data_IF_461179832834
#
_entry.id   IF_461179832834
#
_cell.length_a   1.000
_cell.length_b   1.000
_cell.length_c   1.000
_cell.angle_alpha   90.00
_cell.angle_beta   90.00
_cell.angle_gamma   90.00
#
_symmetry.space_group_name_H-M   'P 1'
#
loop_
_entity.id
_entity.type
_entity.pdbx_description
1 polymer ?
#
# COMPACT_ATOMS: atom_id res chain seq x y z
N UNK A 1 -21.23 -13.87 1.54
CA UNK A 1 -19.55 -13.85 1.09
C UNK A 1 -18.92 -12.96 0.73
N UNK A 2 -18.86 -11.50 1.22
CA UNK A 2 -17.96 -10.27 0.55
C UNK A 2 -16.49 -10.65 0.05
N UNK A 3 -16.16 -10.81 -1.03
CA UNK A 3 -15.09 -11.14 -1.93
C UNK A 3 -14.45 -9.95 -1.49
N UNK A 4 -13.12 -9.97 -0.22
CA UNK A 4 -12.48 -8.85 0.19
C UNK A 4 -11.44 -8.70 -0.86
N UNK A 5 -12.28 -7.76 -2.43
CA UNK A 5 -10.88 -7.22 -3.26
C UNK A 5 -9.76 -6.33 -2.28
N UNK A 6 -9.02 -6.87 -1.85
CA UNK A 6 -7.54 -5.85 -1.27
C UNK A 6 -7.25 -5.04 -2.68
N UNK A 7 -8.04 -4.04 -2.95
CA UNK A 7 -7.24 -3.25 -3.74
C UNK A 7 -6.26 -2.61 -3.27
N UNK A 8 -5.45 -2.93 -3.28
CA UNK A 8 -4.22 -2.07 -3.08
C UNK A 8 -3.77 -0.78 -3.97
N UNK A 9 -4.57 0.61 -3.22
CA UNK A 9 -4.15 1.63 -3.85
C UNK A 9 -3.42 2.34 -2.84
N UNK A 10 -2.46 1.70 -2.78
CA UNK A 10 -0.85 2.29 -2.34
C UNK A 10 -0.77 3.36 -3.11
N UNK A 11 -1.84 4.37 -3.57
CA UNK A 11 -1.24 5.68 -4.24
C UNK A 11 -0.76 6.10 -2.89
N UNK A 12 0.00 6.02 -2.66
CA UNK A 12 1.18 6.85 -1.98
C UNK A 12 1.46 7.79 -3.35
N UNK A 13 0.30 8.63 -4.45
CA UNK A 13 1.22 9.94 -4.99
C UNK A 13 1.49 10.89 -4.18
N UNK A 14 2.76 10.09 -3.80
CA UNK A 14 4.20 11.32 -3.00
C UNK A 14 4.61 11.20 -5.16
N UNK A 15 3.91 10.96 -6.07
CA UNK A 15 4.67 12.25 -7.12
C UNK A 15 4.59 13.24 -6.68
N UNK A 16 5.54 13.80 -5.49
CA UNK A 16 5.72 15.30 -5.37
C UNK A 16 6.05 15.70 -6.95
N UNK A 17 5.16 16.00 -7.60
CA UNK A 17 5.67 17.26 -8.49
C UNK A 17 5.66 18.20 -7.74
N UNK A 18 6.94 18.52 -7.80
CA UNK A 18 7.83 19.45 -7.76
C UNK A 18 6.87 20.66 -8.77
N UNK A 19 5.72 21.36 -8.29
CA UNK A 19 5.09 22.09 -9.36
C UNK A 19 6.76 23.25 -9.15
N UNK A 20 7.44 23.31 -10.49
CA UNK A 20 7.84 24.08 -10.84
C UNK A 20 7.02 25.52 -10.41
N UNK A 21 7.19 25.92 -9.61
CA UNK A 21 6.55 27.12 -9.31
C UNK A 21 7.86 27.97 -10.30
N UNK A 22 7.95 28.21 -11.71
CA UNK A 22 8.16 29.18 -12.08
C UNK A 22 7.57 30.48 -11.28
N UNK A 23 7.95 31.09 -10.79
CA UNK A 23 7.62 32.13 -10.24
C UNK A 23 7.73 33.01 -11.30
N UNK A 24 6.55 33.43 -12.16
CA UNK A 24 6.86 34.36 -13.39
C UNK A 24 6.65 35.58 -11.92
N UNK A 25 7.18 35.80 -11.87
CA UNK A 25 7.73 37.66 -11.76
C UNK A 25 7.19 38.03 -12.43
N UNK A 26 5.73 38.43 -12.44
CA UNK A 26 5.07 39.70 -13.13
C UNK A 26 6.22 41.05 -13.25
N UNK A 27 7.37 41.03 -13.87
CA UNK A 27 7.90 42.25 -13.84
C UNK A 27 7.17 43.34 -14.37
N UNK A 28 7.22 44.47 -13.21
CA UNK A 28 5.99 45.27 -12.99
C UNK A 28 6.49 46.29 -14.54
N UNK A 29 5.86 46.67 -15.31
CA UNK A 29 5.72 47.29 -16.38
C UNK A 29 5.88 48.53 -16.18
N UNK A 30 7.09 48.89 -15.60
CA UNK A 30 7.73 50.33 -15.36
C UNK A 30 9.64 50.65 -16.10
N UNK A 31 9.18 50.30 -16.80
CA UNK A 31 10.19 51.31 -17.92
C UNK A 31 10.98 50.35 -19.27
N UNK A 32 9.51 50.31 -19.97
CA UNK A 32 9.85 50.00 -21.17
C UNK A 32 10.29 50.74 -22.06
N UNK A 33 11.69 51.86 -21.48
CA UNK A 33 12.61 52.33 -22.91
C UNK A 33 14.13 52.49 -22.89
N UNK A 34 14.29 51.65 -21.71
CA UNK A 34 15.56 51.51 -21.32
C UNK A 34 16.41 50.80 -22.17
N UNK A 35 16.90 50.41 -23.21
CA UNK A 35 17.87 49.51 -24.03
C UNK A 35 18.88 48.48 -22.63
N UNK A 36 18.59 47.80 -22.49
CA UNK A 36 18.91 46.66 -21.59
C UNK A 36 20.35 46.50 -21.62
N UNK A 37 20.38 45.86 -23.22
CA UNK A 37 21.83 45.45 -23.36
C UNK A 37 22.92 46.51 -23.28
N UNK A 38 23.21 48.02 -22.80
CA UNK A 38 23.84 48.81 -22.52
C UNK A 38 24.34 48.69 -20.63
N UNK A 39 23.23 47.99 -19.63
CA UNK A 39 23.59 48.03 -18.53
C UNK A 39 25.01 47.99 -17.79
N UNK A 40 25.14 48.64 -17.57
CA UNK A 40 26.83 48.06 -16.66
C UNK A 40 26.86 49.14 -15.51
N UNK A 41 27.27 48.05 -14.47
CA UNK A 41 27.42 48.41 -12.80
C UNK A 41 26.25 47.91 -11.75
N UNK A 42 26.27 48.64 -10.48
CA UNK A 42 25.49 48.31 -9.67
C UNK A 42 24.35 48.91 -9.92
N UNK A 43 23.00 48.56 -9.19
CA UNK A 43 21.72 49.21 -9.41
C UNK A 43 21.10 48.92 -8.10
N UNK A 44 19.87 49.62 -7.72
CA UNK A 44 19.21 49.44 -6.72
C UNK A 44 17.75 50.25 -6.93
N UNK A 45 16.59 49.38 -7.08
CA UNK A 45 15.61 49.42 -7.07
C UNK A 45 14.80 49.78 -5.84
N UNK A 46 13.62 50.67 -5.81
CA UNK A 46 12.73 51.32 -4.33
C UNK A 46 11.40 50.95 -4.53
N UNK A 47 10.46 50.40 -3.94
CA UNK A 47 9.42 50.90 -3.52
C UNK A 47 8.58 51.97 -3.65
N UNK A 48 7.40 52.20 -4.05
CA UNK A 48 6.58 53.56 -3.99
C UNK A 48 6.84 54.20 -2.58
N UNK A 49 7.02 53.62 -1.49
CA UNK A 49 6.96 53.81 -0.39
C UNK A 49 8.84 54.48 0.20
N UNK A 50 9.51 54.12 -0.97
CA UNK A 50 11.21 54.41 -1.12
C UNK A 50 11.62 53.54 -0.26
N UNK A 51 11.55 52.19 0.16
CA UNK A 51 11.98 50.97 0.81
C UNK A 51 12.94 50.11 -0.15
N UNK A 52 13.84 50.31 0.04
CA UNK A 52 14.62 49.05 -1.08
C UNK A 52 14.06 47.57 -1.74
N UNK A 53 13.67 48.03 -2.76
CA UNK A 53 12.83 46.03 -3.46
C UNK A 53 14.25 45.46 -3.76
N UNK A 54 15.23 46.04 -4.85
CA UNK A 54 16.40 45.26 -4.95
C UNK A 54 17.44 45.57 -5.15
N UNK A 55 18.50 44.73 -5.26
CA UNK A 55 19.68 46.03 -5.41
C UNK A 55 20.25 44.63 -6.43
N UNK A 56 21.47 44.75 -7.25
CA UNK A 56 22.11 43.86 -7.68
C UNK A 56 23.17 44.43 -9.00
N UNK A 57 23.79 44.05 -9.83
CA UNK A 57 24.77 44.65 -11.01
C UNK A 57 24.84 43.96 -12.08
N UNK A 58 24.76 44.51 -13.28
CA UNK A 58 24.59 43.91 -14.67
C UNK A 58 26.10 43.90 -15.13
N UNK A 59 26.02 43.42 -16.23
CA UNK A 59 27.55 43.23 -17.57
C UNK A 59 27.39 43.16 -18.62
N UNK A 60 27.29 43.86 -19.51
CA UNK A 60 26.72 43.35 -20.57
C UNK A 60 25.89 43.43 -20.89
N UNK A 61 24.60 44.45 -19.96
CA UNK A 61 23.29 43.66 -20.26
C UNK A 61 22.57 42.94 -18.90
N UNK A 62 23.17 41.83 -18.36
CA UNK A 62 23.23 41.04 -18.35
C UNK A 62 23.34 40.66 -16.31
N UNK A 63 22.05 40.04 -15.71
CA UNK A 63 22.90 39.91 -14.30
C UNK A 63 23.76 39.26 -13.51
N UNK A 64 25.07 40.37 -13.48
CA UNK A 64 26.44 39.39 -13.04
C UNK A 64 26.76 40.26 -11.96
N UNK A 65 26.79 39.19 -10.43
CA UNK A 65 27.45 39.40 -9.46
C UNK A 65 26.28 39.14 -8.19
N UNK A 66 26.55 39.92 -6.78
CA UNK A 66 25.61 39.27 -6.00
C UNK A 66 24.11 40.46 -5.81
N UNK A 67 22.87 39.77 -5.98
CA UNK A 67 21.43 39.80 -5.66
C UNK A 67 20.85 39.84 -4.82
N UNK A 68 20.31 40.94 -4.23
CA UNK A 68 19.28 40.58 -3.24
C UNK A 68 18.07 41.23 -2.94
N UNK A 69 16.62 41.05 -3.13
CA UNK A 69 15.91 41.73 -2.84
C UNK A 69 14.77 41.33 -1.27
N UNK A 70 14.15 42.39 -1.63
CA UNK A 70 13.77 42.78 0.35
C UNK A 70 12.25 42.91 0.22
N UNK A 71 11.51 42.69 1.35
CA UNK A 71 10.55 42.43 1.31
C UNK A 71 9.69 44.11 1.91
N UNK A 72 8.35 44.69 1.36
CA UNK A 72 7.95 45.61 1.38
C UNK A 72 8.70 46.00 2.67
N UNK A 73 8.29 45.76 4.12
CA UNK A 73 9.07 45.65 5.16
C UNK A 73 10.62 45.84 5.59
N UNK A 74 11.19 45.82 4.63
CA UNK A 74 12.88 46.23 4.62
C UNK A 74 13.43 44.74 4.43
N UNK A 75 12.86 43.93 5.14
CA UNK A 75 13.27 42.39 5.50
C UNK A 75 14.11 41.78 4.13
N UNK A 76 15.02 41.02 3.86
CA UNK A 76 15.77 40.17 2.85
C UNK A 76 14.59 39.56 2.38
N UNK A 77 14.50 38.99 1.66
CA UNK A 77 13.46 38.25 0.73
C UNK A 77 14.16 37.09 0.45
N UNK A 78 15.57 37.35 -0.87
CA UNK A 78 16.25 36.70 -1.58
C UNK A 78 17.73 37.33 -1.49
N UNK A 79 18.42 36.51 -1.44
CA UNK A 79 19.52 36.53 -1.96
C UNK A 79 20.21 35.47 -2.70
N UNK A 80 21.43 35.80 -3.53
CA UNK A 80 21.97 35.15 -4.85
C UNK A 80 22.97 35.52 -5.25
N UNK A 81 23.38 34.90 -6.24
CA UNK A 81 24.84 35.37 -7.00
C UNK A 81 24.10 35.07 -8.47
N UNK A 82 24.50 36.23 -9.75
CA UNK A 82 24.53 35.92 -11.46
C UNK A 82 25.90 36.00 -11.69
N UNK A 83 25.74 35.29 -12.81
CA UNK A 83 27.16 35.58 -13.80
C UNK A 83 26.60 34.92 -15.31
N UNK A 84 26.62 36.16 -15.96
CA UNK A 84 25.84 35.96 -17.38
C UNK A 84 24.13 35.41 -17.65
N UNK A 85 23.85 36.35 -16.77
CA UNK A 85 21.74 36.66 -16.74
C UNK A 85 21.72 35.05 -15.61
N UNK A 86 22.43 34.43 -15.56
CA UNK A 86 21.98 32.55 -14.96
C UNK A 86 22.78 32.63 -13.16
N UNK A 87 21.58 32.11 -12.84
CA UNK A 87 22.01 31.85 -10.96
C UNK A 87 23.33 30.97 -10.84
N UNK A 88 24.26 31.42 -10.03
CA UNK A 88 25.40 30.67 -9.80
C UNK A 88 25.90 30.95 -8.33
N UNK A 89 25.89 29.91 -7.70
CA UNK A 89 25.95 29.97 -6.26
C UNK A 89 25.36 29.74 -5.48
N UNK A 90 25.10 30.25 -3.99
CA UNK A 90 24.16 30.09 -3.03
C UNK A 90 23.02 30.58 -3.19
N UNK A 91 21.96 30.42 -3.66
CA UNK A 91 20.09 30.69 -3.29
C UNK A 91 19.36 30.76 -2.09
N UNK A 92 18.67 31.80 -1.32
CA UNK A 92 18.26 31.80 -0.49
C UNK A 92 17.41 32.59 -0.17
N UNK A 93 16.29 32.08 0.36
CA UNK A 93 14.44 32.60 0.40
C UNK A 93 14.66 32.83 1.94
N UNK A 94 13.79 33.84 2.45
CA UNK A 94 13.20 34.49 3.83
C UNK A 94 11.92 34.83 3.54
N UNK A 95 11.75 34.98 4.96
CA UNK A 95 9.81 34.98 5.23
C UNK A 95 10.14 36.58 5.18
N UNK A 96 8.55 37.12 5.60
CA UNK A 96 8.96 38.32 6.07
C UNK A 96 9.08 38.57 7.41
N UNK A 97 9.47 37.28 7.94
CA UNK A 97 9.88 37.77 9.35
C UNK A 97 11.34 37.64 9.63
N UNK A 98 11.74 37.18 8.41
CA UNK A 98 13.15 37.73 8.17
C UNK A 98 13.89 35.89 8.78
N UNK A 99 12.96 35.01 8.64
CA UNK A 99 13.50 33.41 9.19
C UNK A 99 14.19 32.76 7.56
N UNK A 100 15.08 32.22 7.82
CA UNK A 100 15.50 31.56 6.22
C UNK A 100 14.13 30.29 6.32
N UNK A 101 13.64 30.23 4.70
CA UNK A 101 12.68 29.09 4.61
C UNK A 101 13.17 28.81 3.25
N UNK A 102 14.37 28.42 2.62
CA UNK A 102 14.98 28.11 1.16
C UNK A 102 16.47 28.32 1.25
N UNK A 103 17.19 27.27 1.32
CA UNK A 103 18.41 27.26 0.64
C UNK A 103 18.74 26.00 -0.27
N UNK A 104 19.73 26.70 -1.57
CA UNK A 104 19.97 25.93 -2.55
C UNK A 104 20.93 26.07 -3.44
N UNK A 105 21.83 25.64 -4.29
CA UNK A 105 22.57 25.72 -4.68
C UNK A 105 22.60 25.94 -6.19
N UNK A 106 23.21 26.43 -6.78
CA UNK A 106 22.66 26.76 -8.75
C UNK A 106 24.25 26.74 -9.23
N UNK A 107 24.20 26.22 -10.13
CA UNK A 107 25.40 26.55 -11.09
C UNK A 107 24.85 26.56 -12.97
N UNK A 108 25.25 27.60 -13.25
CA UNK A 108 24.99 27.70 -14.89
C UNK A 108 23.07 27.68 -14.99
N UNK A 109 23.14 28.51 -13.58
CA UNK A 109 21.40 28.67 -14.21
C UNK A 109 20.49 27.09 -13.63
N UNK A 110 21.22 25.76 -13.24
CA UNK A 110 20.79 24.47 -12.76
C UNK A 110 20.93 24.48 -11.50
N UNK A 111 19.86 23.77 -10.86
CA UNK A 111 19.90 23.38 -9.54
C UNK A 111 21.23 22.17 -9.30
N UNK A 112 22.44 22.56 -8.57
CA UNK A 112 23.38 21.66 -8.37
C UNK A 112 24.26 21.54 -7.60
N UNK A 113 23.94 20.78 -6.00
CA UNK A 113 24.46 20.91 -5.10
C UNK A 113 23.48 20.77 -4.16
N UNK A 114 23.58 20.85 -2.21
CA UNK A 114 22.45 20.81 -1.36
C UNK A 114 21.45 21.57 -1.56
N UNK A 115 19.88 20.91 -1.15
CA UNK A 115 18.88 21.64 -1.17
C UNK A 115 18.10 21.61 0.36
N UNK A 116 18.01 22.80 0.87
CA UNK A 116 17.01 22.69 2.45
C UNK A 116 16.13 23.79 2.23
N UNK A 117 14.98 23.23 2.78
CA UNK A 117 13.68 24.08 2.97
C UNK A 117 13.17 23.56 4.14
N UNK A 118 12.78 24.87 5.02
CA UNK A 118 12.42 25.28 6.57
C UNK A 118 10.91 25.59 6.72
N UNK A 119 10.92 25.09 7.80
CA UNK A 119 9.10 25.61 8.77
C UNK A 119 9.43 26.94 8.62
N UNK A 120 8.35 28.02 8.84
CA UNK A 120 8.28 29.09 9.61
C UNK A 120 9.16 29.11 10.74
N UNK A 121 8.59 28.75 11.72
CA UNK A 121 9.69 28.69 12.97
C UNK A 121 11.60 28.34 12.80
N UNK A 122 12.18 28.41 11.92
CA UNK A 122 13.21 27.59 11.56
C UNK A 122 13.34 26.32 11.34
N UNK A 123 13.06 25.39 11.95
CA UNK A 123 12.88 24.13 11.94
C UNK A 123 13.32 23.52 10.48
N UNK A 124 14.23 21.93 10.32
CA UNK A 124 14.20 21.60 8.74
C UNK A 124 13.18 21.12 8.60
N UNK A 125 12.50 21.13 6.99
CA UNK A 125 11.73 20.73 7.13
C UNK A 125 12.23 19.47 5.57
N UNK A 126 12.34 19.97 4.56
CA UNK A 126 13.60 18.96 3.75
C UNK A 126 14.94 19.13 3.74
N UNK A 127 15.72 18.41 3.34
CA UNK A 127 17.00 18.49 2.94
C UNK A 127 17.25 17.42 2.06
N UNK A 128 18.15 17.53 1.05
CA UNK A 128 18.29 16.53 -0.21
C UNK A 128 19.37 17.65 -1.05
N UNK A 129 20.12 16.59 -1.76
CA UNK A 129 21.11 17.12 -3.21
C UNK A 129 20.31 17.27 -4.31
N UNK A 130 20.85 18.12 -4.97
CA UNK A 130 20.55 17.95 -6.59
C UNK A 130 21.95 18.20 -7.16
N UNK A 131 22.10 17.39 -8.81
CA UNK A 131 22.68 17.13 -9.26
C UNK A 131 21.69 17.34 -11.35
N UNK A 132 22.61 18.14 -11.59
CA UNK A 132 22.01 18.61 -12.62
C UNK A 132 20.33 18.85 -12.69
N UNK A 133 19.69 19.35 -11.95
CA UNK A 133 18.43 20.07 -11.72
C UNK A 133 17.08 18.68 -11.37
N UNK A 134 18.53 17.49 -11.17
CA UNK A 134 17.04 16.29 -10.26
C UNK A 134 17.96 15.78 -9.40
N UNK A 135 17.31 15.40 -8.57
CA UNK A 135 16.95 14.90 -6.93
C UNK A 135 18.42 13.69 -7.62
N UNK A 136 19.67 13.67 -6.60
CA UNK A 136 20.68 12.58 -6.60
C UNK A 136 21.52 12.67 -5.42
N UNK A 137 21.32 11.27 -4.59
CA UNK A 137 21.34 11.50 -3.13
C UNK A 137 19.84 11.05 -1.89
N UNK A 138 20.32 11.69 -0.85
CA UNK A 138 19.24 11.50 0.08
C UNK A 138 18.77 12.53 0.27
N UNK A 139 17.41 12.09 0.67
CA UNK A 139 16.24 12.86 0.41
C UNK A 139 15.37 12.87 1.72
N UNK A 140 15.39 13.55 2.32
CA UNK A 140 14.91 13.45 4.14
C UNK A 140 13.79 15.07 4.28
N UNK A 141 12.68 14.26 4.82
CA UNK A 141 11.39 14.82 5.19
C UNK A 141 11.59 14.90 6.47
N UNK A 142 11.00 16.12 7.24
CA UNK A 142 11.15 16.33 8.60
C UNK A 142 9.32 16.47 8.79
N UNK A 143 8.88 16.00 10.25
CA UNK A 143 8.01 16.49 10.20
C UNK A 143 8.10 18.03 11.44
N UNK A 144 6.77 19.08 11.74
CA UNK A 144 6.82 20.37 12.40
C UNK A 144 7.36 20.09 13.67
N UNK A 145 7.52 19.00 14.48
CA UNK A 145 8.09 18.34 15.33
C UNK A 145 9.62 18.06 15.39
N UNK A 146 10.41 18.17 14.05
CA UNK A 146 11.44 17.86 14.40
C UNK A 146 11.78 16.63 13.94
N UNK A 147 10.89 15.37 13.94
CA UNK A 147 11.02 14.13 14.08
C UNK A 147 11.30 13.81 12.61
N UNK A 148 11.78 12.89 12.17
CA UNK A 148 12.14 12.12 10.91
C UNK A 148 10.66 11.74 10.02
N UNK A 149 10.12 12.69 9.02
CA UNK A 149 9.05 11.64 8.30
C UNK A 149 9.65 10.75 7.55
N UNK A 150 10.31 11.27 6.58
CA UNK A 150 10.91 10.03 5.41
C UNK A 150 11.99 10.31 5.33
N UNK A 151 12.61 9.16 4.69
CA UNK A 151 13.92 9.25 3.91
C UNK A 151 14.13 8.51 2.83
N UNK A 152 14.38 9.10 1.46
CA UNK A 152 14.42 8.29 0.65
C UNK A 152 15.99 8.78 -0.40
N UNK A 153 16.25 7.20 -0.97
CA UNK A 153 17.37 7.31 -2.25
C UNK A 153 16.79 7.77 -3.68
N UNK A 154 17.82 9.02 -4.07
CA UNK A 154 17.41 9.37 -5.26
C UNK A 154 18.66 9.09 -6.16
N UNK A 155 18.56 8.41 -7.44
CA UNK A 155 19.56 8.76 -8.35
C UNK A 155 19.31 8.76 -9.34
N UNK A 156 19.88 10.15 -10.41
CA UNK A 156 19.25 10.93 -11.64
C UNK A 156 17.53 10.90 -11.42
N UNK A 157 17.37 11.69 -10.26
CA UNK A 157 15.79 12.08 -10.27
C UNK A 157 14.78 10.45 -9.75
N UNK A 158 15.00 9.29 -10.14
CA UNK A 158 14.52 8.19 -9.96
C UNK A 158 14.54 7.98 -8.27
N UNK A 159 13.86 6.78 -7.61
CA UNK A 159 13.98 6.44 -6.51
C UNK A 159 14.70 4.91 -7.00
N UNK A 160 16.06 5.06 -6.11
CA UNK A 160 17.33 3.97 -6.28
C UNK A 160 17.70 3.42 -4.94
N UNK A 161 17.00 2.66 -4.24
CA UNK A 161 17.51 2.57 -2.70
C UNK A 161 16.34 2.37 -1.68
N UNK A 162 16.68 1.87 -0.52
CA UNK A 162 15.40 2.29 0.70
C UNK A 162 15.16 3.53 0.58
N UNK A 163 13.77 3.53 0.90
CA UNK A 163 12.81 4.36 1.31
C UNK A 163 12.17 4.23 2.60
N UNK A 164 12.02 4.88 3.33
CA UNK A 164 11.91 4.42 5.36
C UNK A 164 11.01 5.75 5.34
N UNK A 165 9.62 5.31 5.91
CA UNK A 165 8.32 6.51 6.43
C UNK A 165 8.33 5.49 8.00
N UNK A 166 8.02 7.26 8.44
CA UNK A 166 8.07 7.16 9.73
C UNK A 166 6.68 7.75 10.53
N UNK A 167 6.14 7.21 11.53
CA UNK A 167 5.05 7.71 12.32
C UNK A 167 5.62 9.55 12.94
N UNK A 168 4.88 10.32 13.37
CA UNK A 168 4.62 11.56 13.86
C UNK A 168 5.63 10.71 15.31
N UNK A 169 5.63 9.73 16.23
CA UNK A 169 6.29 9.24 16.98
C UNK A 169 7.70 9.06 16.93
N UNK A 170 7.95 9.16 15.83
CA UNK A 170 9.89 8.56 15.42
C UNK A 170 10.03 7.29 15.05
N UNK A 171 8.73 6.45 15.55
CA UNK A 171 8.71 4.81 15.08
C UNK A 171 8.73 4.63 13.42
N UNK A 172 9.37 3.93 13.07
CA UNK A 172 9.22 2.90 11.49
C UNK A 172 8.03 3.42 11.33
N UNK A 173 7.20 3.68 10.07
CA UNK A 173 6.12 3.13 9.35
C UNK A 173 6.30 2.07 8.54
N UNK A 174 7.21 2.30 7.40
CA UNK A 174 7.06 1.51 6.25
C UNK A 174 8.32 1.43 5.83
N UNK A 175 9.16 0.59 5.26
CA UNK A 175 10.15 0.53 4.58
C UNK A 175 9.95 -0.53 3.09
N UNK A 176 10.63 0.93 2.24
CA UNK A 176 10.21 0.39 0.29
C UNK A 176 11.43 0.14 -0.17
N UNK A 177 11.54 -1.30 -0.45
CA UNK A 177 13.07 -1.32 -1.82
C UNK A 177 12.27 -0.73 -3.03
N UNK A 178 13.17 -0.05 -3.70
CA UNK A 178 13.36 0.84 -4.89
C UNK A 178 14.63 0.27 -5.35
N UNK A 179 14.84 0.19 -6.72
CA UNK A 179 15.70 -0.07 -7.80
C UNK A 179 14.88 0.28 -9.14
N UNK A 180 16.14 1.09 -9.50
CA UNK A 180 15.45 2.33 -11.02
C UNK A 180 14.43 2.63 -10.74
N UNK A 181 13.28 3.41 -9.87
CA UNK A 181 12.05 3.66 -9.86
C UNK A 181 11.46 2.37 -9.38
N UNK A 182 11.35 1.33 -9.50
CA UNK A 182 10.70 0.32 -9.07
C UNK A 182 10.84 -0.62 -7.84
N UNK A 183 9.36 -1.20 -7.27
CA UNK A 183 9.93 -1.93 -6.62
C UNK A 183 10.58 -3.26 -6.55
N UNK A 184 11.54 -3.49 -6.05
CA UNK A 184 12.41 -4.54 -5.91
C UNK A 184 13.04 -4.88 -4.42
N UNK A 185 12.80 -6.28 -3.95
CA UNK A 185 13.76 -6.86 -2.25
C UNK A 185 11.98 -6.49 -1.66
N UNK A 186 12.67 -6.62 -0.34
CA UNK A 186 11.82 -6.42 0.77
C UNK A 186 11.24 -5.78 0.88
N UNK A 187 9.59 -5.62 1.45
CA UNK A 187 8.80 -4.61 1.87
C UNK A 187 8.28 -5.03 3.45
N UNK A 188 8.36 -3.77 4.30
CA UNK A 188 8.02 -4.22 5.53
C UNK A 188 6.85 -2.71 6.36
N UNK A 189 6.20 -3.22 6.57
CA UNK A 189 5.31 -2.39 7.33
C UNK A 189 5.23 -2.29 8.81
N UNK A 190 4.98 -1.20 9.73
CA UNK A 190 4.78 -1.82 10.74
C UNK A 190 3.98 -1.24 11.44
N UNK A 191 2.95 -1.56 12.45
CA UNK A 191 2.12 -0.70 13.28
C UNK A 191 2.72 0.57 14.27
N UNK A 192 1.71 0.91 15.07
CA UNK A 192 2.34 2.45 15.59
C UNK A 192 3.08 2.06 17.10
N UNK A 193 2.83 0.99 17.29
CA UNK A 193 3.35 0.16 18.89
C UNK A 193 4.61 -0.56 18.16
N UNK A 194 5.32 -0.53 17.07
CA UNK A 194 6.32 -1.20 16.77
C UNK A 194 6.39 -2.77 15.98
N UNK A 195 5.48 -3.43 16.22
CA UNK A 195 5.21 -4.27 15.76
C UNK A 195 4.78 -4.74 14.51
N UNK A 196 6.06 -5.36 13.76
CA UNK A 196 5.48 -6.29 12.05
C UNK A 196 4.15 -6.03 12.03
N UNK A 197 3.33 -5.18 10.59
CA UNK A 197 2.11 -5.56 9.91
C UNK A 197 1.95 -6.33 8.93
N UNK A 198 3.19 -5.96 8.15
CA UNK A 198 3.30 -6.68 6.57
C UNK A 198 4.66 -6.52 6.30
N UNK A 199 4.90 -7.93 5.80
CA UNK A 199 6.47 -8.59 5.05
C UNK A 199 6.02 -9.27 3.86
N UNK A 200 6.53 -8.48 2.59
CA UNK A 200 6.14 -8.85 1.29
C UNK A 200 7.74 -8.86 1.06
N UNK A 201 7.46 -9.84 -0.29
CA UNK A 201 8.50 -9.57 -1.20
C UNK A 201 8.35 -9.26 -2.72
N UNK A 202 9.18 -8.16 -3.08
CA UNK A 202 8.96 -7.64 -4.84
C UNK A 202 9.70 -7.86 -5.70
N UNK A 203 9.73 -8.21 -7.06
CA UNK A 203 10.78 -8.50 -7.93
C UNK A 203 10.11 -7.34 -9.45
N UNK A 204 10.76 -6.60 -9.77
CA UNK A 204 10.53 -5.97 -10.66
C UNK A 204 8.94 -4.96 -10.51
N UNK A 205 8.53 -4.75 -9.81
CA UNK A 205 7.44 -4.19 -9.03
C UNK A 205 6.12 -4.92 -9.10
N UNK A 206 7.01 -6.33 -9.08
CA UNK A 206 5.84 -7.06 -8.79
C UNK A 206 6.09 -8.42 -7.29
N UNK A 207 4.92 -8.74 -7.10
CA UNK A 207 5.14 -9.34 -5.83
C UNK A 207 5.46 -10.70 -5.69
N UNK A 208 6.48 -11.43 -5.67
CA UNK A 208 7.49 -12.56 -5.52
C UNK A 208 8.18 -12.72 -4.86
N UNK A 209 7.70 -14.22 -4.15
CA UNK A 209 7.73 -15.11 -2.94
C UNK A 209 6.86 -14.82 -1.69
N UNK A 210 6.91 -14.92 -0.27
CA UNK A 210 6.13 -15.24 0.55
C UNK A 210 5.67 -13.55 0.96
N UNK A 211 4.36 -13.42 1.62
CA UNK A 211 3.48 -12.48 2.10
C UNK A 211 2.93 -12.85 3.32
N UNK A 212 3.94 -12.60 4.29
CA UNK A 212 3.38 -12.65 6.00
C UNK A 212 2.56 -10.96 6.20
N UNK A 213 1.29 -11.33 7.15
CA UNK A 213 0.78 -10.66 7.77
C UNK A 213 0.72 -10.90 9.12
N UNK A 214 0.19 -9.95 10.24
CA UNK A 214 0.57 -10.06 11.32
C UNK A 214 -0.56 -9.29 11.99
N UNK A 215 -0.92 -9.59 13.36
CA UNK A 215 -1.99 -8.86 13.96
C UNK A 215 -0.44 -7.95 15.35
N UNK A 216 -1.29 -7.01 15.38
CA UNK A 216 -0.77 -5.48 15.70
C UNK A 216 -0.02 -6.26 17.56
N UNK A 217 -0.90 -7.52 17.79
CA UNK A 217 -0.01 -7.99 19.29
C UNK A 217 1.56 -8.99 18.45
N UNK A 218 1.58 -9.18 17.11
CA UNK A 218 2.92 -9.49 16.29
C UNK A 218 2.53 -10.81 16.12
N UNK A 219 1.41 -11.27 16.61
CA UNK A 219 1.29 -13.11 15.97
C UNK A 219 1.09 -12.83 14.47
N UNK A 220 1.36 -14.05 13.69
CA UNK A 220 1.17 -14.41 11.95
C UNK A 220 -0.55 -14.42 12.41
N UNK A 221 -1.01 -13.44 11.28
CA UNK A 221 -2.29 -13.50 10.60
C UNK A 221 -2.64 -13.99 9.84
N UNK A 222 -1.50 -14.33 8.43
CA UNK A 222 -1.64 -14.53 6.89
C UNK A 222 -0.09 -14.76 6.59
N UNK A 223 -0.30 -16.05 5.89
CA UNK A 223 1.08 -16.40 4.99
C UNK A 223 0.54 -16.95 3.84
N UNK A 224 1.02 -15.73 2.80
CA UNK A 224 0.48 -16.63 1.36
C UNK A 224 1.89 -16.19 0.41
N UNK A 225 2.55 -17.08 -0.33
CA UNK A 225 3.11 -17.10 -1.20
C UNK A 225 2.82 -16.35 -2.79
N UNK A 226 3.80 -15.67 -3.48
CA UNK A 226 3.17 -14.93 -4.65
C UNK A 226 4.45 -15.47 -5.68
N UNK A 227 3.85 -15.58 -6.85
CA UNK A 227 4.92 -15.46 -7.60
C UNK A 227 4.14 -14.41 -8.96
N UNK A 228 5.13 -13.70 -9.26
CA UNK A 228 4.88 -12.91 -10.72
C UNK A 228 3.03 -12.29 -10.39
N UNK A 229 3.35 -11.49 -9.28
CA UNK A 229 1.97 -10.89 -8.54
C UNK A 229 0.88 -11.53 -8.38
N UNK A 230 0.60 -12.96 -8.71
CA UNK A 230 -0.42 -13.70 -8.12
C UNK A 230 0.10 -14.90 -7.13
N UNK A 231 -1.26 -15.06 -6.41
CA UNK A 231 -0.61 -16.15 -4.81
C UNK A 231 -0.55 -17.72 -5.83
N UNK A 232 0.43 -18.07 -5.75
CA UNK A 232 0.95 -19.12 -6.04
C UNK A 232 1.85 -20.16 -4.76
N UNK A 233 1.28 -21.19 -4.28
CA UNK A 233 1.55 -22.37 -3.47
C UNK A 233 0.47 -22.54 -2.25
N UNK A 234 1.17 -22.81 -1.05
CA UNK A 234 -0.05 -23.45 0.21
C UNK A 234 -0.18 -22.10 1.04
N UNK A 235 -1.21 -21.64 1.35
CA UNK A 235 -1.80 -20.60 2.49
C UNK A 235 -1.96 -20.90 3.61
N UNK A 236 -1.66 -19.74 4.88
CA UNK A 236 -2.18 -20.27 6.06
C UNK A 236 -2.64 -19.06 6.52
N UNK A 237 -3.92 -18.97 7.34
CA UNK A 237 -4.02 -17.77 8.33
C UNK A 237 -4.64 -18.53 9.71
N UNK A 238 -4.59 -17.27 10.49
CA UNK A 238 -4.74 -18.17 12.18
C UNK A 238 -5.71 -16.87 12.59
N UNK A 239 -6.15 -17.31 13.35
CA UNK A 239 -6.89 -16.50 14.75
C UNK A 239 -5.87 -15.38 15.53
N UNK A 240 -6.46 -14.55 16.22
CA UNK A 240 -5.71 -13.80 17.29
C UNK A 240 -5.15 -15.02 18.38
N UNK A 241 -5.66 -15.52 18.56
CA UNK A 241 -5.30 -16.65 19.58
C UNK A 241 -4.31 -17.37 18.90
N UNK A 242 -3.57 -17.46 18.00
CA UNK A 242 -2.37 -17.64 16.81
C UNK A 242 -2.65 -19.62 16.75
N UNK A 243 -4.32 -20.01 16.97
CA UNK A 243 -4.48 -21.15 16.39
C UNK A 243 -5.28 -21.08 14.78
N UNK A 244 -4.88 -21.97 14.03
CA UNK A 244 -4.98 -21.99 12.53
C UNK A 244 -6.48 -22.19 12.41
N UNK A 245 -6.57 -20.74 11.53
CA UNK A 245 -8.13 -20.56 11.31
C UNK A 245 -8.31 -21.32 9.63
N UNK A 246 -7.72 -20.90 9.04
CA UNK A 246 -7.88 -22.09 7.25
C UNK A 246 -6.50 -22.49 6.89
N UNK A 247 -6.36 -23.19 6.07
CA UNK A 247 -5.16 -23.58 4.97
C UNK A 247 -5.63 -23.98 3.98
N UNK A 248 -4.78 -23.57 3.06
CA UNK A 248 -5.18 -24.41 1.07
C UNK A 248 -4.30 -23.89 0.69
N UNK A 249 -3.94 -24.37 -0.74
CA UNK A 249 -2.77 -23.76 -2.12
C UNK A 249 -4.17 -23.02 -2.84
N UNK A 250 -3.00 -22.10 -3.39
CA UNK A 250 -3.49 -21.02 -4.87
C UNK A 250 -2.49 -21.67 -5.78
N UNK A 251 -2.86 -21.51 -6.87
CA UNK A 251 -2.24 -21.81 -8.34
C UNK A 251 -2.89 -20.64 -9.27
N UNK A 252 -2.31 -19.76 -9.77
CA UNK A 252 -2.36 -18.77 -10.75
C UNK A 252 -3.14 -17.85 -10.34
N UNK A 253 -3.65 -17.99 -8.65
CA UNK A 253 -4.36 -16.70 -7.96
C UNK A 253 -6.12 -17.36 -7.53
N UNK A 254 -5.90 -18.52 -8.38
CA UNK A 254 -7.20 -18.85 -7.78
C UNK A 254 -6.65 -20.46 -6.72
N UNK A 255 -7.78 -20.78 -5.96
CA UNK A 255 -7.70 -21.85 -5.15
C UNK A 255 -7.67 -23.14 -5.61
N UNK A 256 -7.02 -23.76 -5.22
CA UNK A 256 -6.52 -25.23 -5.89
C UNK A 256 -6.42 -26.48 -4.95
N UNK A 257 -6.72 -27.37 -5.19
CA UNK A 257 -6.53 -28.31 -4.34
C UNK A 257 -7.08 -28.75 -2.87
N UNK A 258 -6.66 -29.10 -1.94
CA UNK A 258 -7.29 -29.69 -0.64
C UNK A 258 -7.57 -27.83 0.20
N UNK A 259 -8.20 -27.95 0.66
CA UNK A 259 -9.16 -26.81 1.97
C UNK A 259 -9.40 -26.96 3.11
N UNK A 260 -8.88 -26.78 4.46
CA UNK A 260 -8.92 -26.76 5.60
C UNK A 260 -9.50 -25.72 6.33
N UNK A 261 -10.63 -25.30 7.03
CA UNK A 261 -10.61 -24.52 7.74
C UNK A 261 -11.39 -25.26 9.37
N UNK A 262 -10.83 -24.17 10.32
CA UNK A 262 -10.74 -24.59 11.47
C UNK A 262 -11.50 -23.97 12.65
N UNK A 263 -12.49 -23.87 13.60
CA UNK A 263 -12.71 -23.12 14.71
C UNK A 263 -11.33 -22.37 15.67
N UNK A 264 -11.87 -21.29 16.31
CA UNK A 264 -10.69 -20.78 16.78
C UNK A 264 -10.17 -21.32 18.14
N UNK A 265 -11.09 -22.79 18.50
CA UNK A 265 -10.56 -23.56 19.69
C UNK A 265 -9.69 -24.49 19.03
N UNK A 266 -9.34 -24.91 17.61
CA UNK A 266 -8.46 -25.21 16.83
C UNK A 266 -8.89 -26.62 16.18
N UNK A 267 -10.47 -27.25 16.59
CA UNK A 267 -11.37 -27.95 15.82
C UNK A 267 -11.51 -27.93 14.29
N UNK A 268 -11.30 -28.89 13.78
CA UNK A 268 -11.49 -29.01 12.22
C UNK A 268 -13.24 -28.57 12.00
N UNK A 269 -13.56 -27.71 11.37
CA UNK A 269 -14.90 -27.06 10.80
C UNK A 269 -15.24 -28.01 9.66
N UNK A 270 -14.18 -27.88 9.20
CA UNK A 270 -14.73 -28.91 7.35
C UNK A 270 -13.26 -28.68 6.77
N UNK A 271 -13.81 -29.49 5.78
CA UNK A 271 -12.90 -29.79 4.76
C UNK A 271 -13.22 -29.69 3.04
N UNK A 272 -12.71 -29.19 2.04
CA UNK A 272 -13.20 -29.50 0.92
C UNK A 272 -12.06 -29.00 -0.40
N UNK A 273 -12.62 -29.74 -1.50
CA UNK A 273 -11.13 -30.12 -2.45
C UNK A 273 -11.78 -28.24 -3.77
N UNK A 274 -10.71 -27.44 -4.30
CA UNK A 274 -11.06 -26.45 -5.33
C UNK A 274 -10.46 -27.02 -6.34
N UNK A 275 -10.88 -26.91 -7.55
CA UNK A 275 -10.27 -26.67 -8.63
C UNK A 275 -10.34 -25.06 -9.76
N UNK A 276 -9.64 -24.44 -9.81
CA UNK A 276 -9.54 -23.32 -10.42
C UNK A 276 -10.64 -22.39 -9.59
N UNK A 277 -10.66 -22.17 -8.64
CA UNK A 277 -11.20 -21.13 -8.14
C UNK A 277 -12.99 -21.55 -7.79
N UNK A 278 -13.29 -23.05 -8.03
CA UNK A 278 -14.47 -23.58 -7.46
C UNK A 278 -14.19 -24.58 -6.97
N UNK A 279 -15.17 -24.95 -6.26
CA UNK A 279 -15.77 -26.44 -5.34
C UNK A 279 -15.78 -27.59 -6.25
N UNK A 280 -14.75 -28.55 -6.06
CA UNK A 280 -14.74 -30.06 -7.12
C UNK A 280 -14.17 -30.83 -6.53
N UNK A 281 -15.20 -32.00 -5.97
CA UNK A 281 -14.45 -32.84 -5.23
C UNK A 281 -14.83 -33.18 -4.08
N UNK A 282 -14.40 -34.08 -3.14
CA UNK A 282 -15.14 -34.53 -2.00
C UNK A 282 -15.21 -33.22 -1.22
N UNK A 283 -16.11 -32.83 0.33
CA UNK A 283 -16.29 -32.36 1.55
C UNK A 283 -16.60 -33.05 2.49
N UNK A 284 -16.40 -32.46 3.75
CA UNK A 284 -16.52 -33.15 5.10
C UNK A 284 -16.88 -31.44 6.18
N UNK A 285 -17.83 -31.29 6.81
CA UNK A 285 -18.02 -30.71 7.84
C UNK A 285 -18.33 -31.36 9.01
N UNK A 286 -17.94 -30.55 10.38
CA UNK A 286 -18.16 -31.23 11.44
C UNK A 286 -18.71 -30.44 12.26
N UNK A 287 -19.46 -31.31 13.84
CA UNK A 287 -19.98 -30.44 14.59
C UNK A 287 -18.88 -29.68 15.72
N UNK A 288 -19.69 -29.03 16.92
CA UNK A 288 -18.95 -28.60 17.20
C UNK A 288 -18.09 -29.41 18.39
N UNK A 289 -19.03 -30.45 18.51
CA UNK A 289 -18.40 -31.79 19.48
C UNK A 289 -17.34 -32.57 18.74
N UNK A 290 -16.80 -32.45 17.30
CA UNK A 290 -15.70 -32.44 16.52
C UNK A 290 -15.75 -33.84 15.75
N UNK A 291 -17.45 -34.31 15.81
CA UNK A 291 -18.25 -35.37 15.10
C UNK A 291 -18.21 -34.75 14.09
N UNK A 292 -18.28 -35.93 12.46
CA UNK A 292 -18.70 -35.61 11.23
C UNK A 292 -20.67 -35.36 10.86
N UNK A 293 -20.67 -33.69 10.77
CA UNK A 293 -22.16 -33.44 10.37
C UNK A 293 -22.32 -33.94 9.23
N UNK A 294 -21.66 -33.70 8.23
CA UNK A 294 -22.01 -33.88 6.84
C UNK A 294 -20.82 -34.43 6.13
N UNK A 295 -21.10 -35.02 4.74
CA UNK A 295 -20.48 -35.68 4.02
C UNK A 295 -20.40 -35.61 2.57
N UNK A 296 -20.01 -35.26 1.23
CA UNK A 296 -20.20 -35.63 0.18
C UNK A 296 -19.68 -35.17 -0.50
N UNK A 297 -19.95 -34.59 -2.35
CA UNK A 297 -19.01 -34.28 -3.54
C UNK A 297 -19.67 -32.95 -3.86
N UNK A 298 -18.71 -31.78 -4.79
CA UNK A 298 -19.20 -31.24 -5.55
C UNK A 298 -18.60 -31.35 -6.77
N UNK A 299 -19.37 -30.90 -7.44
CA UNK A 299 -18.68 -31.18 -8.83
C UNK A 299 -19.31 -29.94 -9.48
N UNK A 300 -17.82 -28.98 -10.81
CA UNK A 300 -18.06 -27.68 -10.97
C UNK A 300 -19.14 -26.75 -9.37
N UNK A 301 -18.91 -27.00 -8.50
CA UNK A 301 -19.40 -25.79 -7.87
C UNK A 301 -21.14 -25.89 -7.16
N UNK A 302 -21.50 -27.44 -7.62
CA UNK A 302 -22.80 -28.04 -7.05
C UNK A 302 -22.64 -29.31 -6.80
N UNK A 303 -23.58 -29.24 -5.61
CA UNK A 303 -23.43 -30.85 -4.84
C UNK A 303 -24.18 -31.75 -6.12
N UNK A 304 -22.72 -33.23 -6.42
CA UNK A 304 -22.99 -33.79 -7.10
C UNK A 304 -22.53 -35.36 -6.90
N UNK A 305 -23.24 -36.40 -6.26
CA UNK A 305 -23.47 -37.25 -6.06
C UNK A 305 -24.15 -37.86 -4.41
N UNK A 306 -23.20 -39.00 -3.86
CA UNK A 306 -23.69 -39.26 -2.67
C UNK A 306 -23.35 -38.70 -1.57
N UNK A 307 -24.31 -38.27 -1.08
CA UNK A 307 -24.37 -37.58 0.35
C UNK A 307 -24.59 -37.88 1.66
N UNK A 308 -24.02 -37.48 2.62
CA UNK A 308 -24.75 -38.16 4.07
C UNK A 308 -24.61 -37.12 5.18
N UNK A 309 -25.44 -37.33 6.06
CA UNK A 309 -25.40 -36.45 7.16
C UNK A 309 -25.66 -37.29 8.45
N UNK A 310 -25.09 -36.57 9.63
CA UNK A 310 -24.94 -37.40 10.76
C UNK A 310 -25.58 -36.64 12.38
N UNK A 311 -25.87 -36.89 13.07
CA UNK A 311 -26.52 -36.22 14.17
C UNK A 311 -25.31 -35.85 14.92
N UNK A 312 -25.66 -34.87 16.58
CA UNK A 312 -23.85 -34.85 17.37
C UNK A 312 -23.97 -35.85 18.13
N UNK A 313 -24.53 -36.92 18.19
CA UNK A 313 -23.90 -38.35 18.73
C UNK A 313 -23.56 -39.17 17.24
N UNK A 314 -23.18 -38.66 15.97
CA UNK A 314 -22.19 -39.70 15.28
C UNK A 314 -23.41 -40.72 14.24
N UNK A 315 -24.66 -40.80 15.29
CA UNK A 315 -25.39 -41.38 14.20
C UNK A 315 -25.72 -41.26 12.77
N UNK A 316 -25.77 -42.00 11.94
CA UNK A 316 -26.45 -41.26 10.57
C UNK A 316 -27.77 -40.67 10.55
N UNK A 317 -28.33 -39.29 10.07
CA UNK A 317 -29.08 -38.86 9.90
C UNK A 317 -30.00 -38.68 8.51
N UNK A 318 -29.35 -38.51 7.56
CA UNK A 318 -29.76 -38.36 6.38
C UNK A 318 -28.46 -39.20 5.72
N UNK A 319 -29.17 -40.18 4.53
CA UNK A 319 -28.38 -40.25 3.47
C UNK A 319 -29.36 -40.21 1.94
N UNK A 320 -28.26 -39.67 0.82
CA UNK A 320 -29.33 -39.13 -0.42
C UNK A 320 -28.24 -39.25 -1.42
N UNK A 321 -28.56 -38.71 -2.42
CA UNK A 321 -27.93 -37.98 -4.08
C UNK A 321 -28.38 -37.24 -4.37
N UNK A 322 -27.13 -35.86 -4.53
CA UNK A 322 -27.29 -34.87 -5.39
C UNK A 322 -27.13 -35.18 -6.60
N UNK A 323 -28.14 -34.45 -8.06
CA UNK A 323 -27.71 -34.17 -8.83
C UNK A 323 -27.27 -33.03 -9.29
N UNK A 324 -26.79 -32.42 -10.01
CA UNK A 324 -26.65 -31.02 -10.11
C UNK A 324 -27.03 -29.90 -9.48
N UNK A 325 -27.09 -30.08 -8.25
CA UNK A 325 -27.08 -29.51 -6.61
C UNK A 325 -28.55 -29.61 -6.27
N UNK A 326 -29.47 -30.24 -6.81
CA UNK A 326 -30.44 -30.68 -6.46
C UNK A 326 -30.54 -32.40 -6.33
N UNK A 327 -31.75 -32.64 -5.27
CA UNK A 327 -31.64 -33.93 -4.74
C UNK A 327 -32.19 -34.46 -5.79
N UNK A 328 -31.29 -35.83 -6.15
CA UNK A 328 -32.01 -36.43 -7.22
C UNK A 328 -31.69 -38.07 -6.78
N UNK A 329 -32.67 -39.06 -6.83
CA UNK A 329 -32.66 -40.66 -6.08
C UNK A 329 -33.22 -40.95 -4.62
N UNK A 330 -32.89 -42.04 -4.63
CA UNK A 330 -33.21 -42.48 -3.17
C UNK A 330 -32.76 -41.83 -1.71
N UNK A 331 -33.56 -41.77 -1.00
CA UNK A 331 -32.91 -41.02 0.02
C UNK A 331 -33.68 -41.90 1.52
N UNK A 332 -32.99 -41.57 2.70
CA UNK A 332 -33.00 -42.24 4.46
C UNK A 332 -33.13 -41.46 5.30
N UNK A 333 -33.88 -41.53 6.10
CA UNK A 333 -33.44 -40.49 7.37
C UNK A 333 -33.92 -41.24 8.33
N UNK A 334 -33.14 -41.05 9.35
CA UNK A 334 -32.69 -42.10 10.73
C UNK A 334 -32.67 -41.27 11.88
N UNK A 335 -33.13 -41.59 13.00
CA UNK A 335 -33.71 -41.15 13.83
C UNK A 335 -31.90 -40.98 14.93
N UNK A 336 -31.88 -40.31 15.87
CA UNK A 336 -30.83 -40.48 16.86
C UNK A 336 -30.41 -41.81 17.07
N UNK A 337 -31.34 -42.66 18.08
CA UNK A 337 -30.93 -44.42 18.26
C UNK A 337 -30.94 -44.60 16.48
N UNK A 338 -30.60 -44.64 16.15
CA UNK A 338 -30.27 -44.95 14.48
C UNK A 338 -31.45 -45.82 13.91
N UNK A 339 -32.49 -46.09 14.10
CA UNK A 339 -33.54 -46.54 13.58
C UNK A 339 -34.22 -45.70 12.29
N UNK A 340 -34.57 -46.67 11.29
CA UNK A 340 -35.23 -45.96 10.21
C UNK A 340 -36.51 -44.65 10.32
N UNK A 341 -36.50 -43.70 9.76
CA UNK A 341 -37.76 -42.71 10.24
C UNK A 341 -38.75 -42.51 8.76
N UNK A 342 -37.79 -42.65 7.75
CA UNK A 342 -38.57 -42.48 6.73
C UNK A 342 -37.27 -42.83 5.74
N UNK A 343 -38.36 -43.30 4.11
CA UNK A 343 -37.24 -43.46 2.94
C UNK A 343 -38.19 -42.91 1.97
N UNK A 344 -37.65 -42.87 0.83
CA UNK A 344 -38.18 -41.96 -0.55
C UNK A 344 -37.69 -41.78 -1.45
N UNK A 345 -38.13 -41.09 -2.52
CA UNK A 345 -37.21 -40.69 -3.65
C UNK A 345 -37.44 -39.27 -3.82
N UNK A 346 -36.16 -38.65 -4.47
CA UNK A 346 -36.48 -37.56 -5.51
C UNK A 346 -36.23 -37.32 -6.69
N UNK A 347 -36.93 -36.57 -7.01
CA UNK A 347 -36.40 -36.50 -8.86
C UNK A 347 -36.71 -34.78 -9.00
N UNK A 348 -35.16 -34.64 -9.58
CA UNK A 348 -35.17 -32.75 -10.00
C UNK A 348 -35.13 -32.29 -8.86
N UNK A 349 -35.33 -32.29 -7.21
CA UNK A 349 -35.67 -31.35 -6.19
C UNK A 349 -36.89 -31.71 -5.82
N UNK A 350 -37.86 -32.58 -6.11
CA UNK A 350 -39.37 -32.83 -5.49
C UNK A 350 -39.20 -34.19 -5.24
N UNK A 351 -39.88 -34.48 -4.33
CA UNK A 351 -40.16 -35.41 -4.17
C UNK A 351 -41.35 -36.47 -4.62
N UNK A 352 -40.94 -37.47 -4.99
CA UNK A 352 -42.02 -38.04 -5.74
C UNK A 352 -42.52 -39.66 -5.03
N UNK A 353 -42.15 -40.08 -4.34
CA UNK A 353 -42.79 -41.06 -3.18
C UNK A 353 -42.19 -41.08 -1.79
N UNK A 354 -42.83 -41.38 -0.40
CA UNK A 354 -42.21 -41.61 0.47
C UNK A 354 -43.28 -43.07 1.34
N UNK A 355 -42.10 -43.90 1.81
CA UNK A 355 -42.36 -44.37 2.43
C UNK A 355 -42.52 -44.26 3.93
N UNK A 356 -43.57 -43.82 4.78
CA UNK A 356 -43.56 -43.47 6.14
C UNK A 356 -43.37 -45.18 7.17
N UNK A 357 -42.58 -45.37 7.17
CA UNK A 357 -42.43 -46.47 8.84
C UNK A 357 -43.38 -46.44 9.89
N UNK A 358 -44.44 -46.65 9.79
CA UNK A 358 -45.21 -46.76 11.07
C UNK A 358 -45.28 -47.74 12.07
N UNK A 359 -44.46 -47.34 13.11
CA UNK A 359 -44.03 -48.14 14.03
C UNK A 359 -45.58 -48.85 14.53
N UNK A 360 -45.69 -50.02 14.39
CA UNK A 360 -47.13 -50.94 14.76
C UNK A 360 -46.24 -51.60 16.51
N UNK A 361 -46.41 -50.72 17.53
CA UNK A 361 -46.52 -51.18 18.87
C UNK A 361 -46.63 -52.27 19.12
#
# INVERSE_FOLDING_TARGET
MRAFRYSLFLTLGVAGTVASYACSATDSEADASLDLSQRDGSYELYYDDGQLEEKGAYKGGERDGPYESYHQNGQLRIKTTYKGGERDGSYQVYSETGGLTEEMMYKEGVADGPFERFYDDGQLWISTTYKNGEFDGLYERYWDNGQLEGKEIYKAGELDGPSEHYYRTGQLWVKLPYQDGRFDGLYERYYENGQLEVKETYKDGQLHGPSDHYYSTGRLWMRIPSKDGKFEGPFERYYENGQLFEKGTYRAGERDGPYERYRDNGQLEGKETYKAGIADGPYERYHENGQLFERGTYRAGERDGPYESYHENGQLWVKGTYKAGERDGAYEVYRENGQLQESGMYRAGQRVGSEMQLQRN
#
